data_IF_157299095981
#
_entry.id   IF_157299095981
#
_cell.length_a   1.000
_cell.length_b   1.000
_cell.length_c   1.000
_cell.angle_alpha   90.00
_cell.angle_beta   90.00
_cell.angle_gamma   90.00
#
_symmetry.space_group_name_H-M   'P 1'
#
loop_
_entity.id
_entity.type
_entity.pdbx_description
1 polymer ?
#
# COMPACT_ATOMS: atom_id res chain seq x y z
N UNK A 1 -2.34 -44.50 19.34
CA UNK A 1 -2.72 -44.05 18.24
C UNK A 1 -4.07 -43.05 17.83
N UNK A 2 -4.52 -42.22 19.26
CA UNK A 2 -5.00 -41.08 19.29
C UNK A 2 -3.85 -40.05 19.28
N UNK A 3 -2.78 -40.20 19.54
CA UNK A 3 -1.68 -39.36 19.93
C UNK A 3 -0.87 -39.14 18.42
N UNK A 4 -1.07 -40.07 17.71
CA UNK A 4 -0.03 -39.99 16.18
C UNK A 4 -1.43 -39.18 15.27
N UNK A 5 -3.04 -39.00 15.67
CA UNK A 5 -3.13 -38.26 14.64
C UNK A 5 -3.71 -36.91 14.69
N UNK A 6 -2.82 -36.32 16.21
CA UNK A 6 -2.73 -35.01 16.79
C UNK A 6 -1.65 -34.45 16.00
N UNK A 7 -0.41 -35.13 15.85
CA UNK A 7 0.53 -34.67 15.29
C UNK A 7 0.66 -34.45 13.34
N UNK A 8 -0.21 -35.33 13.08
CA UNK A 8 -0.34 -35.60 11.53
C UNK A 8 -1.62 -34.54 11.06
N UNK A 9 -2.21 -34.21 11.81
CA UNK A 9 -3.66 -33.00 11.86
C UNK A 9 -2.46 -31.46 12.24
N UNK A 10 -1.52 -31.59 13.15
CA UNK A 10 -0.73 -30.04 12.97
C UNK A 10 0.45 -30.13 11.48
N UNK A 11 0.82 -31.43 11.46
CA UNK A 11 1.91 -31.01 10.04
C UNK A 11 1.01 -30.66 8.89
N UNK A 12 -0.13 -30.36 8.82
CA UNK A 12 -1.23 -30.08 7.58
C UNK A 12 -1.11 -28.24 7.83
N UNK A 13 -1.05 -27.76 8.68
CA UNK A 13 -0.90 -26.45 8.76
C UNK A 13 0.25 -25.85 8.45
N UNK A 14 1.19 -26.38 8.48
CA UNK A 14 2.63 -25.58 7.56
C UNK A 14 2.86 -25.45 6.09
N UNK A 15 2.08 -26.24 5.73
CA UNK A 15 1.86 -25.95 4.27
C UNK A 15 0.93 -25.02 3.79
N UNK A 16 1.04 -23.78 4.49
CA UNK A 16 0.16 -21.97 4.46
C UNK A 16 1.14 -21.81 3.13
N UNK A 17 0.04 -21.90 2.11
CA UNK A 17 -0.05 -21.07 0.70
C UNK A 17 0.75 -19.45 0.91
N UNK A 18 1.57 -20.65 -0.36
CA UNK A 18 2.75 -19.48 -1.14
C UNK A 18 1.99 -18.97 -2.07
N UNK A 19 1.37 -18.11 -1.67
CA UNK A 19 0.26 -17.57 -3.49
C UNK A 19 1.17 -16.87 -4.29
N UNK A 20 1.63 -18.03 -5.01
CA UNK A 20 2.63 -16.95 -6.03
C UNK A 20 0.92 -16.15 -7.16
N UNK A 21 1.00 -14.86 -6.92
CA UNK A 21 -0.01 -14.10 -7.05
C UNK A 21 0.71 -14.13 -8.59
N UNK A 22 0.25 -14.13 -10.16
CA UNK A 22 0.83 -14.19 -11.40
C UNK A 22 1.00 -13.09 -11.92
N UNK A 23 2.23 -12.87 -11.73
CA UNK A 23 3.12 -11.61 -12.00
C UNK A 23 2.70 -11.17 -13.08
N UNK A 24 2.15 -10.14 -13.20
CA UNK A 24 1.41 -8.80 -14.20
C UNK A 24 2.50 -8.57 -15.32
N UNK A 25 2.36 -8.23 -16.78
CA UNK A 25 3.95 -7.52 -17.09
C UNK A 25 3.78 -6.15 -16.80
N UNK A 26 5.28 -5.26 -16.89
CA UNK A 26 5.44 -4.27 -16.56
C UNK A 26 4.78 -3.55 -17.99
N UNK A 27 3.79 -2.17 -16.80
CA UNK A 27 2.87 -1.71 -18.26
C UNK A 27 4.12 -0.78 -18.74
N UNK A 28 3.80 -0.20 -20.23
CA UNK A 28 4.90 1.06 -20.67
C UNK A 28 5.15 2.25 -20.07
N UNK A 29 3.84 2.69 -18.94
CA UNK A 29 3.74 3.76 -18.53
C UNK A 29 3.76 3.74 -16.50
N UNK A 30 4.58 2.77 -16.33
CA UNK A 30 4.80 2.31 -14.83
C UNK A 30 5.23 3.47 -14.08
N UNK A 31 4.47 4.44 -12.95
CA UNK A 31 5.06 4.78 -12.02
C UNK A 31 6.38 4.43 -11.28
N UNK A 32 7.62 5.06 -11.10
CA UNK A 32 8.69 4.61 -10.71
C UNK A 32 8.38 4.63 -8.90
N UNK A 33 8.69 2.83 -8.49
CA UNK A 33 8.54 2.79 -7.03
C UNK A 33 9.24 4.14 -6.34
N UNK A 34 10.03 5.10 -6.73
CA UNK A 34 9.83 6.07 -5.40
C UNK A 34 9.42 7.18 -5.30
N UNK A 35 8.43 7.49 -7.20
CA UNK A 35 7.30 8.29 -7.27
C UNK A 35 6.14 7.80 -6.99
N UNK A 36 5.96 6.63 -6.75
CA UNK A 36 5.05 5.62 -6.37
C UNK A 36 4.48 5.12 -5.04
N UNK A 37 6.21 5.58 -4.05
CA UNK A 37 6.20 5.83 -2.83
C UNK A 37 5.80 7.08 -2.41
N UNK A 38 5.85 8.27 -2.74
CA UNK A 38 5.89 9.96 -2.85
C UNK A 38 4.01 9.66 -2.16
N UNK A 39 3.78 8.94 -3.75
CA UNK A 39 2.33 9.35 -4.18
C UNK A 39 1.40 8.69 -2.66
N UNK A 40 2.06 7.29 -2.85
CA UNK A 40 1.12 6.46 -1.30
C UNK A 40 1.63 7.53 0.09
N UNK A 41 2.43 7.77 0.29
CA UNK A 41 2.74 8.61 1.71
C UNK A 41 1.91 9.69 1.52
N UNK A 42 1.76 10.18 0.96
CA UNK A 42 0.59 11.79 0.50
C UNK A 42 -0.63 11.21 0.93
N UNK A 43 -1.13 9.59 -0.05
CA UNK A 43 -2.20 9.57 0.20
C UNK A 43 -2.51 9.22 1.70
N UNK A 44 -1.64 8.25 2.20
CA UNK A 44 -1.67 7.71 3.93
C UNK A 44 -1.75 8.88 4.97
N UNK A 45 -0.95 9.93 4.39
CA UNK A 45 -1.16 11.13 5.23
C UNK A 45 -2.57 11.60 5.26
N UNK A 46 -3.19 11.88 4.07
CA UNK A 46 -4.38 12.50 4.22
C UNK A 46 -5.45 11.45 4.45
N UNK A 47 -5.44 10.66 3.83
CA UNK A 47 -6.28 9.34 4.62
C UNK A 47 -6.62 9.07 6.09
N UNK A 48 -5.51 9.66 7.06
CA UNK A 48 -5.41 9.09 7.95
C UNK A 48 -6.13 10.75 8.76
N UNK A 49 -5.66 11.86 8.47
CA UNK A 49 -6.29 13.27 8.48
C UNK A 49 -7.82 13.38 8.04
N UNK A 50 -8.06 12.92 7.32
CA UNK A 50 -9.29 12.72 6.96
C UNK A 50 -10.30 11.80 8.31
N UNK A 51 -9.56 10.63 8.19
CA UNK A 51 -10.49 9.50 9.40
C UNK A 51 -10.70 10.12 10.62
N UNK A 52 -9.57 11.44 11.00
CA UNK A 52 -9.69 11.85 12.71
C UNK A 52 -10.57 13.02 12.67
N UNK A 53 -11.00 13.70 11.71
CA UNK A 53 -11.69 14.91 11.30
C UNK A 53 -13.20 14.86 10.90
N UNK A 54 -13.37 13.96 10.42
CA UNK A 54 -15.24 13.50 9.71
C UNK A 54 -15.68 12.56 10.37
N UNK A 55 -17.22 13.05 10.89
CA UNK A 55 -18.13 12.13 11.69
C UNK A 55 -18.47 11.10 10.97
N UNK A 56 -19.15 10.99 9.46
CA UNK A 56 -19.91 10.43 8.95
C UNK A 56 -19.31 10.06 7.41
N UNK A 57 -19.35 8.58 7.28
CA UNK A 57 -18.86 8.18 6.25
C UNK A 57 -18.82 8.04 4.75
N UNK A 58 -20.18 8.76 4.36
CA UNK A 58 -20.31 9.80 3.44
C UNK A 58 -19.70 10.70 2.95
N UNK A 59 -19.15 11.42 3.89
CA UNK A 59 -18.21 12.62 3.74
C UNK A 59 -16.75 11.91 3.57
N UNK A 60 -16.45 10.79 4.42
CA UNK A 60 -15.14 10.53 4.12
C UNK A 60 -14.96 9.72 2.59
N UNK A 61 -16.03 9.12 1.90
CA UNK A 61 -15.70 9.19 0.98
C UNK A 61 -15.55 9.81 0.07
N UNK A 62 -16.23 11.09 -0.17
CA UNK A 62 -16.13 12.35 -0.95
C UNK A 62 -14.63 13.05 -0.76
N UNK A 63 -14.32 12.99 0.88
CA UNK A 63 -13.61 13.02 0.97
C UNK A 63 -11.85 12.75 0.33
N UNK A 64 -12.00 11.56 0.65
CA UNK A 64 -10.78 10.74 -0.10
C UNK A 64 -10.89 10.79 -1.74
N UNK A 65 -11.67 10.31 -2.25
CA UNK A 65 -11.70 10.71 -3.59
C UNK A 65 -11.10 12.02 -4.02
N UNK A 66 -11.93 13.19 -3.75
CA UNK A 66 -11.34 14.34 -4.28
C UNK A 66 -9.70 14.51 -3.42
N UNK A 67 -9.46 14.35 -2.23
CA UNK A 67 -8.22 14.49 -2.02
C UNK A 67 -6.84 13.95 -2.71
N UNK A 68 -7.52 12.24 -2.99
CA UNK A 68 -6.89 11.62 -3.95
C UNK A 68 -6.68 11.84 -5.39
N UNK A 69 -7.55 12.88 -5.92
CA UNK A 69 -7.33 13.77 -7.23
C UNK A 69 -6.25 14.59 -6.87
N UNK A 70 -6.09 15.31 -6.10
CA UNK A 70 -5.36 16.89 -5.95
C UNK A 70 -3.67 15.72 -5.88
N UNK A 71 -3.78 14.40 -4.98
CA UNK A 71 -2.36 14.13 -5.10
C UNK A 71 -1.47 13.47 -6.20
N UNK A 72 -2.59 12.95 -7.11
CA UNK A 72 -2.06 13.04 -8.39
C UNK A 72 -1.67 13.83 -9.28
N UNK A 73 -2.79 14.63 -9.45
CA UNK A 73 -2.20 16.04 -9.94
C UNK A 73 -0.83 16.67 -9.49
N UNK A 74 -0.66 16.48 -8.51
CA UNK A 74 0.87 17.27 -8.06
C UNK A 74 1.65 16.20 -8.12
N UNK A 75 1.73 15.30 -8.49
CA UNK A 75 2.82 14.03 -9.16
C UNK A 75 2.38 14.01 -10.60
N UNK A 76 1.62 14.60 -11.17
CA UNK A 76 1.21 14.63 -12.94
C UNK A 76 0.83 13.24 -12.96
N UNK A 77 0.34 12.41 -12.42
CA UNK A 77 -0.08 11.16 -12.46
C UNK A 77 -1.38 10.98 -12.89
N UNK A 78 -2.43 10.53 -14.03
CA UNK A 78 -3.25 9.94 -14.14
C UNK A 78 -4.22 8.75 -13.26
N UNK A 79 -5.46 9.19 -12.85
CA UNK A 79 -5.80 7.78 -12.37
C UNK A 79 -5.66 6.76 -13.22
N UNK A 80 -5.62 6.53 -13.90
CA UNK A 80 -5.49 5.30 -15.02
C UNK A 80 -4.03 4.44 -14.91
N UNK A 81 -2.92 5.49 -14.75
CA UNK A 81 -1.79 5.19 -14.95
C UNK A 81 -1.56 4.74 -13.65
N UNK A 82 -2.11 5.53 -12.21
CA UNK A 82 -1.61 4.98 -10.84
C UNK A 82 -2.31 3.67 -11.00
N UNK A 83 -3.53 3.27 -11.26
CA UNK A 83 -4.45 1.76 -11.10
C UNK A 83 -3.83 0.86 -11.62
N UNK A 84 -2.78 1.28 -13.00
CA UNK A 84 -2.21 0.32 -13.64
C UNK A 84 -0.86 -0.72 -12.76
N UNK A 85 -0.03 0.84 -12.42
CA UNK A 85 0.95 0.97 -11.44
C UNK A 85 0.59 0.06 -10.66
N UNK A 86 -0.32 0.43 -9.47
CA UNK A 86 -0.54 -0.15 -8.34
C UNK A 86 -0.81 -2.11 -8.86
N UNK A 87 -1.99 -2.01 -9.82
CA UNK A 87 -2.37 -3.41 -10.06
C UNK A 87 -0.77 -4.06 -10.57
N UNK A 88 0.20 -3.67 -10.91
CA UNK A 88 1.71 -4.26 -11.18
C UNK A 88 2.45 -4.50 -10.47
N UNK A 89 2.36 -3.50 -9.09
CA UNK A 89 3.43 -3.30 -8.04
C UNK A 89 2.84 -4.37 -7.18
N UNK A 90 1.44 -4.68 -7.42
CA UNK A 90 0.55 -5.44 -6.15
C UNK A 90 0.98 -7.16 -6.68
N UNK A 91 1.05 -7.24 -8.36
CA UNK A 91 1.38 -8.52 -8.41
C UNK A 91 3.22 -9.07 -8.02
N UNK A 92 3.52 -8.06 -7.64
CA UNK A 92 5.36 -8.16 -7.53
C UNK A 92 5.87 -7.66 -5.96
N UNK A 93 5.05 -8.66 -5.13
CA UNK A 93 5.56 -8.65 -3.45
C UNK A 93 7.19 -8.15 -3.26
N UNK A 94 8.00 -7.97 -3.84
CA UNK A 94 9.24 -7.90 -3.18
C UNK A 94 9.45 -5.71 -3.63
N UNK A 95 9.04 -5.54 -4.78
CA UNK A 95 8.81 -4.50 -5.07
C UNK A 95 8.19 -3.62 -4.27
N UNK A 96 6.56 -4.09 -4.26
CA UNK A 96 5.73 -3.19 -3.04
C UNK A 96 6.40 -3.39 -1.94
N UNK A 97 7.07 -4.64 -1.30
CA UNK A 97 7.49 -4.19 0.34
C UNK A 97 8.29 -3.39 -0.21
N UNK A 98 9.36 -2.95 -0.85
CA UNK A 98 10.95 -1.63 -0.72
C UNK A 98 10.11 -0.56 -1.30
N UNK A 99 8.50 -0.14 -1.79
CA UNK A 99 8.10 0.60 -1.93
C UNK A 99 7.47 1.17 -0.64
N UNK A 100 7.09 0.57 0.51
CA UNK A 100 6.59 0.18 1.88
C UNK A 100 7.66 0.98 2.69
N UNK A 101 8.82 0.24 2.51
CA UNK A 101 9.43 0.34 3.37
C UNK A 101 9.84 2.03 2.79
N UNK A 102 10.36 2.45 1.97
CA UNK A 102 10.84 4.03 1.28
C UNK A 102 9.39 4.72 2.19
N UNK A 103 7.99 4.30 2.12
CA UNK A 103 7.62 5.40 2.84
C UNK A 103 7.70 5.41 4.26
N UNK A 104 7.48 4.30 4.72
CA UNK A 104 7.96 4.17 6.63
C UNK A 104 9.54 4.87 7.02
N UNK A 105 10.43 4.67 5.98
CA UNK A 105 11.08 4.97 6.23
C UNK A 105 11.20 6.85 5.76
N UNK A 106 10.08 7.35 5.26
CA UNK A 106 10.23 8.61 4.98
C UNK A 106 9.39 9.28 6.45
N UNK A 107 7.98 8.73 6.42
CA UNK A 107 7.54 8.95 7.43
C UNK A 107 8.21 9.10 9.44
N UNK A 108 8.87 8.40 9.40
CA UNK A 108 9.72 7.86 10.69
C UNK A 108 10.63 9.44 10.31
N UNK A 109 11.38 10.05 9.23
CA UNK A 109 12.50 10.72 9.79
C UNK A 109 11.84 11.80 9.85
N UNK A 110 9.77 12.13 9.15
CA UNK A 110 9.46 13.12 9.44
C UNK A 110 9.26 13.46 10.76
N UNK A 111 8.34 12.38 11.17
CA UNK A 111 8.01 12.48 12.87
C UNK A 111 9.26 12.55 13.77
N UNK A 112 10.68 11.84 13.62
CA UNK A 112 11.80 12.46 14.31
C UNK A 112 11.69 13.53 14.38
N UNK A 113 12.09 14.62 12.92
CA UNK A 113 12.13 15.96 12.89
C UNK A 113 11.08 16.41 13.77
N UNK A 114 9.72 16.47 13.59
CA UNK A 114 8.76 17.02 14.48
C UNK A 114 9.01 17.07 15.90
N UNK A 115 9.45 15.70 16.20
CA UNK A 115 9.97 15.35 17.90
C UNK A 115 11.37 16.44 18.27
N UNK A 116 11.57 16.67 17.48
CA UNK A 116 12.98 17.79 17.95
C UNK A 116 13.42 18.86 17.85
N UNK A 117 11.83 19.67 17.69
CA UNK A 117 11.73 21.09 17.48
C UNK A 117 10.99 21.25 18.47
#
# INVERSE_FOLDING_TARGET
MRKIGLILISFFFIFSCELKLNEIPEPKNVITEEKMALILEDLMIIENQIQTGLPHISQFQKSVKESGDIVLKKYEVTYAQFKKSTEYYGSQQDKMKEIYNTVLESMNKKLTKLQAE
#
